data_IF_015060153455
#
_entry.id   IF_015060153455
#
_cell.length_a   1.000
_cell.length_b   1.000
_cell.length_c   1.000
_cell.angle_alpha   90.00
_cell.angle_beta   90.00
_cell.angle_gamma   90.00
#
_symmetry.space_group_name_H-M   'P 1'
#
loop_
_entity.id
_entity.type
_entity.pdbx_description
1 polymer ?
#
# COMPACT_ATOMS: atom_id res chain seq x y z
N UNK A 1 -42.39 55.57 55.75
CA UNK A 1 -42.98 53.79 55.93
C UNK A 1 -41.73 52.99 56.03
N UNK A 2 -41.35 52.86 57.15
CA UNK A 2 -40.19 51.39 56.94
C UNK A 2 -40.92 50.18 56.35
N UNK A 3 -40.52 49.11 56.60
CA UNK A 3 -39.37 48.45 57.00
C UNK A 3 -38.64 47.11 56.50
N UNK A 4 -37.20 47.75 57.12
CA UNK A 4 -36.44 46.24 56.68
C UNK A 4 -36.67 45.04 57.28
N UNK A 5 -36.10 44.10 57.27
CA UNK A 5 -35.37 42.54 57.34
C UNK A 5 -34.53 42.08 56.48
N UNK A 6 -33.17 42.51 56.33
CA UNK A 6 -32.06 41.55 57.10
C UNK A 6 -31.57 39.83 56.84
N UNK A 7 -30.95 38.94 56.43
CA UNK A 7 -30.06 38.11 56.71
C UNK A 7 -29.90 37.22 56.19
N UNK A 8 -27.90 37.44 56.03
CA UNK A 8 -27.15 37.06 55.63
C UNK A 8 -26.96 35.06 55.89
N UNK A 9 -26.36 34.41 55.25
CA UNK A 9 -25.44 33.32 55.42
C UNK A 9 -25.58 32.15 54.27
N UNK A 10 -24.68 31.99 53.83
CA UNK A 10 -22.94 31.19 54.73
C UNK A 10 -22.13 30.85 53.26
N UNK A 11 -20.97 30.92 53.05
CA UNK A 11 -19.84 30.58 52.20
C UNK A 11 -19.91 29.51 52.44
N UNK A 12 -19.31 28.57 51.23
CA UNK A 12 -19.17 27.02 51.39
C UNK A 12 -18.39 26.55 49.77
N UNK A 13 -17.28 26.70 50.46
CA UNK A 13 -15.88 26.11 49.42
C UNK A 13 -15.76 24.59 49.30
N UNK A 14 -15.60 24.12 48.04
CA UNK A 14 -14.49 23.35 47.62
C UNK A 14 -15.57 21.80 47.42
N UNK A 15 -15.13 21.48 46.69
CA UNK A 15 -14.25 19.89 46.29
C UNK A 15 -14.46 19.53 44.89
N UNK A 16 -13.38 20.13 44.14
CA UNK A 16 -13.25 18.63 42.84
C UNK A 16 -12.50 17.91 43.21
N UNK A 17 -12.79 16.46 43.42
CA UNK A 17 -12.19 15.15 42.88
C UNK A 17 -13.16 14.16 41.35
N UNK A 18 -12.34 13.31 41.11
CA UNK A 18 -11.95 12.85 39.65
C UNK A 18 -13.59 12.08 38.95
N UNK A 19 -13.02 12.07 37.56
CA UNK A 19 -13.91 10.94 36.58
C UNK A 19 -13.42 9.62 36.77
N UNK A 20 -14.43 8.76 37.33
CA UNK A 20 -13.86 7.45 37.45
C UNK A 20 -13.06 6.59 36.01
N UNK A 21 -12.36 6.07 36.33
CA UNK A 21 -11.86 4.55 35.18
C UNK A 21 -12.66 4.08 35.03
N UNK A 22 -13.15 3.39 33.74
CA UNK A 22 -13.41 2.05 33.49
C UNK A 22 -12.89 1.15 32.36
N UNK A 23 -12.40 0.22 32.57
CA UNK A 23 -11.72 -0.82 31.08
C UNK A 23 -12.47 -1.75 31.29
N UNK A 24 -13.14 -1.94 29.84
CA UNK A 24 -13.72 -3.12 29.89
C UNK A 24 -12.89 -4.37 29.77
N UNK A 25 -13.42 -5.41 30.43
CA UNK A 25 -12.98 -6.36 30.77
C UNK A 25 -13.80 -7.52 29.58
N UNK A 26 -12.54 -7.37 28.29
CA UNK A 26 -13.46 -8.81 27.17
C UNK A 26 -12.50 -9.74 27.18
N UNK A 27 -12.50 -10.85 28.17
CA UNK A 27 -11.99 -12.02 28.10
C UNK A 27 -11.93 -12.65 26.45
N UNK A 28 -11.03 -12.72 25.91
CA UNK A 28 -10.99 -13.80 24.57
C UNK A 28 -10.01 -14.28 24.77
N UNK A 29 -10.27 -15.93 24.66
CA UNK A 29 -9.02 -17.42 25.40
C UNK A 29 -7.92 -16.67 24.26
N UNK A 30 -6.34 -16.90 24.77
CA UNK A 30 -5.52 -17.19 23.67
C UNK A 30 -5.38 -18.27 23.09
N UNK A 31 -5.48 -18.42 21.88
CA UNK A 31 -4.71 -19.36 21.18
C UNK A 31 -4.01 -19.06 20.36
N UNK A 32 -2.63 -18.92 21.58
CA UNK A 32 -0.96 -19.02 20.49
C UNK A 32 -0.77 -20.57 19.90
N UNK A 33 -0.67 -20.04 18.60
CA UNK A 33 0.21 -20.67 18.01
C UNK A 33 1.28 -19.98 17.23
N UNK A 34 2.27 -20.27 17.66
CA UNK A 34 4.20 -19.37 16.77
C UNK A 34 4.14 -19.95 15.64
N UNK A 35 3.87 -19.40 14.69
CA UNK A 35 5.04 -20.02 13.53
C UNK A 35 5.67 -19.04 12.43
N UNK A 36 6.76 -18.57 12.92
CA UNK A 36 7.87 -17.59 12.32
C UNK A 36 7.76 -18.24 11.03
N UNK A 37 7.25 -17.73 9.68
CA UNK A 37 7.64 -17.78 8.31
C UNK A 37 7.94 -16.77 7.71
N UNK A 38 9.01 -16.40 7.51
CA UNK A 38 9.51 -15.90 6.17
C UNK A 38 8.90 -15.47 4.67
N UNK A 39 8.23 -15.41 4.44
CA UNK A 39 8.30 -15.59 2.82
C UNK A 39 8.92 -14.54 1.95
N UNK A 40 9.87 -15.42 1.46
CA UNK A 40 10.42 -15.11 0.55
C UNK A 40 9.64 -14.52 -0.99
N UNK A 41 10.05 -13.70 -1.15
CA UNK A 41 9.04 -12.82 -2.39
C UNK A 41 9.99 -13.58 -3.67
N UNK A 42 9.72 -14.35 -4.02
CA UNK A 42 10.14 -15.01 -5.28
C UNK A 42 9.29 -14.11 -6.83
N UNK A 43 9.92 -12.70 -7.00
CA UNK A 43 9.31 -12.42 -7.73
C UNK A 43 9.91 -12.16 -8.94
N UNK A 44 9.29 -13.29 -9.74
CA UNK A 44 9.32 -13.93 -11.13
C UNK A 44 9.60 -12.37 -11.76
N UNK A 45 10.36 -11.97 -12.25
CA UNK A 45 10.75 -10.90 -13.16
C UNK A 45 10.56 -11.10 -14.53
N UNK A 46 9.39 -11.21 -15.15
CA UNK A 46 9.64 -11.04 -16.85
C UNK A 46 10.08 -9.20 -17.16
N UNK A 47 11.02 -9.75 -17.00
CA UNK A 47 11.75 -8.77 -18.05
C UNK A 47 11.68 -8.35 -19.64
N UNK A 48 10.71 -7.86 -20.17
CA UNK A 48 10.25 -7.50 -21.31
C UNK A 48 12.02 -6.60 -22.01
N UNK A 49 12.36 -7.10 -23.33
CA UNK A 49 13.62 -6.42 -23.87
C UNK A 49 13.26 -6.36 -24.66
N UNK A 50 13.52 -4.99 -24.71
CA UNK A 50 13.71 -3.63 -26.17
C UNK A 50 14.95 -2.93 -25.88
N UNK A 51 15.64 -3.58 -26.90
CA UNK A 51 17.14 -2.63 -28.07
C UNK A 51 16.61 -1.46 -27.82
N UNK A 52 18.23 -0.91 -27.31
CA UNK A 52 18.68 0.19 -27.93
C UNK A 52 17.74 1.08 -29.33
N UNK A 53 18.10 2.40 -28.88
CA UNK A 53 18.85 3.24 -30.34
C UNK A 53 18.85 4.92 -29.30
N UNK A 54 20.07 5.19 -28.97
CA UNK A 54 20.38 6.41 -28.93
C UNK A 54 20.51 7.45 -29.84
N UNK A 55 20.17 8.46 -29.60
CA UNK A 55 20.06 9.92 -30.11
C UNK A 55 20.12 11.18 -29.34
N UNK A 56 21.26 11.56 -29.14
CA UNK A 56 22.19 12.63 -28.61
C UNK A 56 21.33 13.87 -29.47
N UNK A 57 20.43 14.30 -29.13
CA UNK A 57 20.39 15.91 -29.35
C UNK A 57 20.62 17.03 -28.40
N UNK A 58 21.21 17.73 -28.25
CA UNK A 58 21.52 19.29 -27.46
C UNK A 58 20.66 20.23 -27.79
N UNK A 59 19.57 20.62 -27.30
CA UNK A 59 18.86 21.72 -27.45
C UNK A 59 18.78 22.15 -25.86
N UNK A 60 19.76 23.29 -25.34
CA UNK A 60 19.44 24.38 -24.42
C UNK A 60 18.20 25.38 -25.08
N UNK A 61 16.98 25.66 -24.41
CA UNK A 61 16.67 26.85 -23.82
C UNK A 61 15.22 26.57 -23.64
N UNK A 62 14.76 27.65 -22.57
CA UNK A 62 13.40 27.98 -22.37
C UNK A 62 13.37 27.72 -20.77
N UNK A 63 13.84 28.48 -19.74
CA UNK A 63 13.08 28.05 -18.83
C UNK A 63 11.20 28.59 -18.58
N UNK A 64 11.07 28.18 -18.20
CA UNK A 64 9.19 28.06 -18.22
C UNK A 64 9.04 27.71 -16.45
N UNK A 65 8.39 29.13 -16.31
CA UNK A 65 8.56 29.70 -15.20
C UNK A 65 7.18 28.93 -14.81
N UNK A 66 7.12 27.80 -13.68
CA UNK A 66 6.31 27.86 -12.68
C UNK A 66 5.73 28.94 -11.93
N UNK A 67 4.68 29.83 -12.59
CA UNK A 67 3.82 30.36 -11.98
C UNK A 67 2.72 30.00 -11.37
N UNK A 68 2.00 30.03 -10.77
CA UNK A 68 1.21 30.11 -10.18
C UNK A 68 0.18 29.49 -10.05
N UNK A 69 -0.11 27.97 -10.42
CA UNK A 69 -1.11 26.96 -10.18
C UNK A 69 -2.40 27.40 -9.68
N UNK A 70 -3.10 27.93 -10.17
CA UNK A 70 -4.81 28.00 -9.23
C UNK A 70 -4.93 26.40 -8.98
N UNK A 71 -5.67 26.52 -7.48
CA UNK A 71 -6.46 25.37 -7.00
C UNK A 71 -7.19 24.65 -8.33
N UNK A 72 -6.29 23.20 -8.94
CA UNK A 72 -7.58 22.63 -9.73
C UNK A 72 -8.74 21.96 -8.80
N UNK A 73 -9.95 22.93 -9.50
CA UNK A 73 -10.72 22.13 -8.53
C UNK A 73 -11.15 20.82 -9.08
N UNK A 74 -11.12 19.68 -8.58
CA UNK A 74 -11.12 18.53 -8.56
C UNK A 74 -12.63 18.14 -8.71
N UNK A 75 -13.69 17.29 -9.34
CA UNK A 75 -15.09 17.22 -9.58
C UNK A 75 -15.16 16.48 -7.75
N UNK A 76 -14.32 15.32 -7.57
CA UNK A 76 -14.11 14.43 -6.77
C UNK A 76 -13.21 15.50 -5.81
N UNK A 77 -13.70 14.79 -4.42
CA UNK A 77 -13.48 14.55 -3.08
C UNK A 77 -11.80 14.20 -2.58
N UNK A 78 -11.00 14.18 -1.81
CA UNK A 78 -10.27 13.36 -1.77
C UNK A 78 -10.27 12.30 -0.97
N UNK A 79 -10.88 11.93 0.29
CA UNK A 79 -11.55 10.98 0.45
C UNK A 79 -12.65 10.01 -0.06
N UNK A 80 -13.27 11.02 -1.07
CA UNK A 80 -14.00 10.25 -2.10
C UNK A 80 -12.68 9.68 -3.59
N UNK A 81 -11.74 9.99 -3.75
CA UNK A 81 -10.84 9.39 -4.56
C UNK A 81 -10.39 7.96 -3.94
N UNK A 82 -9.58 8.14 -2.31
CA UNK A 82 -9.12 7.11 -1.73
C UNK A 82 -10.32 6.37 -1.22
N UNK A 83 -11.32 6.70 -1.25
CA UNK A 83 -12.60 5.41 -1.01
C UNK A 83 -12.73 4.62 -2.38
N UNK A 84 -12.41 5.62 -3.66
CA UNK A 84 -12.99 4.50 -4.79
C UNK A 84 -11.80 3.71 -5.09
N UNK A 85 -10.54 4.33 -4.72
CA UNK A 85 -9.67 3.60 -5.45
C UNK A 85 -9.34 2.33 -4.76
N UNK A 86 -9.99 2.19 -3.12
CA UNK A 86 -9.93 1.24 -2.66
C UNK A 86 -10.76 -0.01 -3.08
N UNK A 87 -12.57 0.41 -2.89
CA UNK A 87 -13.53 0.04 -4.09
C UNK A 87 -12.96 -1.12 -5.17
N UNK A 88 -12.30 -0.05 -6.10
CA UNK A 88 -11.96 -0.08 -7.29
C UNK A 88 -10.50 -2.06 -7.06
N UNK A 89 -9.77 -1.74 -6.48
CA UNK A 89 -8.72 -2.70 -6.17
C UNK A 89 -9.63 -4.18 -5.45
N UNK A 90 -10.48 -3.70 -4.23
CA UNK A 90 -10.83 -4.91 -3.61
C UNK A 90 -12.11 -5.60 -4.36
N UNK A 91 -12.60 -4.72 -5.62
CA UNK A 91 -13.32 -5.33 -6.98
C UNK A 91 -12.92 -6.47 -7.40
N UNK A 92 -11.44 -5.75 -7.71
CA UNK A 92 -10.57 -6.51 -8.72
C UNK A 92 -10.34 -7.80 -8.33
N UNK A 93 -9.65 -7.63 -6.74
CA UNK A 93 -9.59 -9.33 -6.00
C UNK A 93 -10.82 -9.82 -5.74
N UNK A 94 -11.54 -9.67 -5.97
CA UNK A 94 -13.22 -10.37 -5.74
C UNK A 94 -13.35 -10.93 -6.93
N UNK A 95 -13.32 -9.98 -8.04
CA UNK A 95 -13.42 -10.32 -9.32
C UNK A 95 -12.88 -11.43 -10.34
N UNK A 96 -11.43 -12.20 -10.02
CA UNK A 96 -10.58 -13.20 -10.08
C UNK A 96 -11.45 -14.59 -10.09
N UNK A 97 -12.19 -14.41 -8.42
CA UNK A 97 -12.60 -15.59 -7.81
C UNK A 97 -13.61 -16.62 -8.89
N UNK A 98 -14.21 -16.01 -9.22
CA UNK A 98 -15.45 -17.12 -10.24
C UNK A 98 -14.64 -17.39 -11.69
N UNK A 99 -13.74 -16.84 -11.94
CA UNK A 99 -12.49 -17.13 -13.04
C UNK A 99 -12.14 -18.30 -12.70
N UNK A 100 -11.29 -18.04 -10.95
CA UNK A 100 -10.76 -19.26 -10.59
C UNK A 100 -11.76 -20.77 -10.55
N UNK A 101 -12.73 -20.40 -10.13
CA UNK A 101 -14.02 -21.80 -10.03
C UNK A 101 -14.23 -22.03 -11.29
N UNK A 102 -14.37 -21.49 -12.32
CA UNK A 102 -14.42 -21.98 -13.25
C UNK A 102 -13.17 -22.72 -14.38
N UNK A 103 -12.23 -22.14 -14.02
CA UNK A 103 -10.68 -22.67 -14.45
C UNK A 103 -10.69 -24.04 -13.42
N UNK A 104 -10.90 -24.21 -12.22
CA UNK A 104 -10.95 -25.38 -11.44
C UNK A 104 -11.92 -26.53 -11.61
N UNK A 105 -12.96 -26.07 -12.15
CA UNK A 105 -14.24 -27.01 -12.61
C UNK A 105 -13.71 -27.35 -14.40
N UNK A 106 -13.41 -26.57 -14.60
CA UNK A 106 -13.09 -27.03 -16.13
C UNK A 106 -11.86 -27.84 -15.87
N UNK A 107 -10.20 -27.78 -15.21
CA UNK A 107 -9.35 -28.79 -14.84
C UNK A 107 -9.88 -29.81 -14.48
N UNK A 108 -10.53 -30.18 -13.61
CA UNK A 108 -10.99 -30.98 -12.95
C UNK A 108 -11.83 -31.79 -14.02
N UNK A 109 -13.15 -31.55 -14.71
CA UNK A 109 -13.70 -32.27 -16.33
C UNK A 109 -12.84 -32.72 -17.02
N UNK A 110 -11.37 -32.04 -17.63
CA UNK A 110 -10.33 -32.55 -18.39
C UNK A 110 -9.37 -33.69 -18.13
N UNK A 111 -9.06 -33.47 -16.60
CA UNK A 111 -8.77 -34.88 -16.00
C UNK A 111 -9.62 -35.58 -15.63
N UNK A 112 -10.77 -35.70 -15.47
CA UNK A 112 -11.72 -37.02 -15.56
C UNK A 112 -11.76 -37.67 -16.76
N UNK A 113 -11.96 -36.45 -18.18
CA UNK A 113 -12.01 -37.45 -19.38
C UNK A 113 -10.45 -37.57 -19.65
N UNK A 114 -9.01 -37.16 -19.66
CA UNK A 114 -7.60 -38.09 -19.73
C UNK A 114 -8.03 -39.12 -19.12
N UNK A 115 -8.48 -39.13 -17.63
CA UNK A 115 -7.76 -40.53 -17.06
C UNK A 115 -9.56 -41.44 -16.43
N UNK A 116 -10.32 -41.61 -17.18
CA UNK A 116 -11.98 -42.74 -16.76
C UNK A 116 -12.00 -43.34 -15.91
N UNK A 117 -10.61 -43.96 -15.84
CA UNK A 117 -10.37 -44.95 -14.67
C UNK A 117 -10.06 -44.98 -13.38
N UNK A 118 -9.86 -43.39 -13.20
CA UNK A 118 -8.90 -43.20 -11.85
C UNK A 118 -9.85 -42.91 -10.96
N UNK A 119 -11.00 -43.66 -10.37
CA UNK A 119 -11.87 -43.86 -9.68
C UNK A 119 -12.51 -45.40 -9.43
N UNK A 120 -12.13 -46.10 -10.40
CA UNK A 120 -12.61 -47.35 -10.54
C UNK A 120 -11.73 -48.48 -10.66
N UNK A 121 -10.28 -48.26 -11.20
CA UNK A 121 -9.66 -49.33 -10.91
C UNK A 121 -9.00 -50.06 -9.83
N UNK A 122 -9.05 -51.13 -9.90
CA UNK A 122 -8.24 -51.54 -8.35
C UNK A 122 -6.36 -50.79 -8.55
N UNK A 123 -6.22 -50.85 -6.98
CA UNK A 123 -5.03 -50.19 -6.62
C UNK A 123 -3.45 -51.06 -7.28
N UNK A 124 -3.43 -51.92 -7.77
CA UNK A 124 -2.73 -52.75 -8.90
C UNK A 124 -2.64 -52.15 -9.96
N UNK A 125 -3.21 -51.94 -10.79
CA UNK A 125 -3.22 -50.88 -11.96
C UNK A 125 -3.51 -49.26 -12.32
N UNK A 126 -3.61 -48.42 -10.92
CA UNK A 126 -3.09 -47.03 -11.24
C UNK A 126 -1.69 -46.92 -11.57
N UNK A 127 -1.95 -46.63 -13.73
CA UNK A 127 -0.58 -45.90 -13.80
C UNK A 127 0.02 -44.69 -12.85
N UNK A 128 0.79 -44.82 -12.41
CA UNK A 128 1.64 -43.03 -11.15
C UNK A 128 1.69 -42.38 -12.71
N UNK A 129 1.01 -41.16 -12.86
CA UNK A 129 1.58 -39.97 -13.56
C UNK A 129 2.70 -39.37 -13.15
N UNK A 130 3.60 -39.14 -13.96
CA UNK A 130 5.16 -38.69 -14.20
C UNK A 130 5.93 -38.80 -12.54
N UNK A 131 5.21 -40.41 -12.14
CA UNK A 131 5.59 -40.76 -10.55
C UNK A 131 4.77 -41.02 -9.61
N UNK A 132 3.75 -40.26 -9.94
CA UNK A 132 2.88 -39.66 -8.52
C UNK A 132 1.38 -40.35 -8.73
N UNK A 133 0.84 -40.73 -7.77
CA UNK A 133 -0.44 -40.70 -7.62
C UNK A 133 -1.58 -39.64 -8.24
N UNK A 134 -2.32 -40.12 -9.42
CA UNK A 134 -3.24 -39.62 -10.38
C UNK A 134 -4.05 -38.14 -9.57
N UNK A 135 -4.73 -38.67 -8.29
CA UNK A 135 -5.10 -37.83 -7.36
C UNK A 135 -4.70 -36.68 -6.49
N UNK A 136 -3.50 -36.51 -6.75
CA UNK A 136 -2.69 -35.32 -6.02
C UNK A 136 -2.13 -34.93 -7.34
N UNK A 137 -2.12 -35.32 -8.54
CA UNK A 137 -1.60 -34.41 -9.57
C UNK A 137 -2.55 -33.75 -10.09
N UNK A 138 -3.87 -34.93 -10.28
CA UNK A 138 -4.92 -33.97 -10.51
C UNK A 138 -5.77 -32.02 -9.46
N UNK A 139 -5.16 -32.99 -8.34
CA UNK A 139 -5.35 -31.83 -7.11
C UNK A 139 -4.14 -30.74 -7.42
N UNK A 140 -3.29 -30.86 -7.67
CA UNK A 140 -1.65 -29.83 -7.89
C UNK A 140 -2.11 -29.31 -9.14
N UNK A 141 -2.72 -29.70 -10.42
CA UNK A 141 -2.96 -29.77 -11.37
C UNK A 141 -4.35 -28.50 -11.47
N UNK A 142 -4.98 -28.93 -10.85
CA UNK A 142 -6.70 -27.96 -10.19
C UNK A 142 -6.11 -26.68 -9.40
N UNK A 143 -5.16 -26.67 -8.80
CA UNK A 143 -4.32 -25.50 -7.76
C UNK A 143 -4.17 -24.73 -8.68
N UNK A 144 -2.95 -25.20 -9.58
CA UNK A 144 -2.11 -24.39 -10.78
C UNK A 144 -3.16 -23.41 -11.30
N UNK A 145 -4.07 -24.11 -12.12
CA UNK A 145 -4.99 -23.58 -12.77
C UNK A 145 -5.93 -22.78 -12.43
N UNK A 146 -6.38 -22.93 -10.90
CA UNK A 146 -7.26 -21.88 -9.82
C UNK A 146 -6.13 -20.47 -9.63
N UNK A 147 -5.17 -20.92 -9.82
CA UNK A 147 -4.39 -19.58 -9.69
C UNK A 147 -4.05 -18.92 -10.74
N UNK A 148 -3.90 -19.33 -11.76
CA UNK A 148 -3.72 -19.07 -12.91
C UNK A 148 -4.83 -17.96 -13.33
N UNK A 149 -6.08 -18.94 -13.35
CA UNK A 149 -7.61 -18.16 -13.46
C UNK A 149 -7.70 -17.07 -12.92
N UNK A 150 -7.17 -16.72 -11.72
CA UNK A 150 -7.09 -15.58 -10.48
C UNK A 150 -6.76 -15.08 -11.06
N UNK A 151 -5.46 -14.63 -11.55
CA UNK A 151 -4.28 -13.71 -11.84
C UNK A 151 -5.31 -12.81 -13.10
N UNK A 152 -5.17 -14.08 -14.31
CA UNK A 152 -6.07 -13.85 -15.56
C UNK A 152 -7.52 -12.99 -15.45
N UNK A 153 -8.12 -13.45 -14.31
CA UNK A 153 -9.53 -12.48 -14.36
C UNK A 153 -9.66 -11.68 -13.42
N UNK A 154 -8.78 -11.29 -12.45
CA UNK A 154 -8.38 -10.26 -11.98
C UNK A 154 -7.46 -8.90 -12.91
N UNK A 155 -6.75 -9.30 -13.35
CA UNK A 155 -6.18 -8.75 -14.90
C UNK A 155 -7.23 -8.11 -15.76
N UNK A 156 -8.28 -9.26 -16.37
CA UNK A 156 -8.95 -9.11 -17.53
C UNK A 156 -10.45 -7.91 -16.70
N UNK A 157 -10.50 -8.06 -15.60
CA UNK A 157 -11.64 -7.36 -14.56
C UNK A 157 -10.99 -5.67 -14.77
N UNK A 158 -9.74 -5.63 -15.09
CA UNK A 158 -9.59 -4.74 -14.33
C UNK A 158 -9.38 -3.44 -16.02
N UNK A 159 -9.57 -4.55 -17.01
CA UNK A 159 -9.57 -3.53 -18.54
C UNK A 159 -10.94 -3.38 -18.45
N UNK A 160 -11.83 -3.94 -18.35
CA UNK A 160 -13.11 -3.81 -18.60
C UNK A 160 -13.84 -2.96 -17.65
N UNK A 161 -13.58 -2.72 -16.63
CA UNK A 161 -13.83 -1.72 -15.48
C UNK A 161 -13.16 0.22 -16.06
N UNK A 162 -12.29 -0.44 -16.59
CA UNK A 162 -11.71 1.57 -17.13
C UNK A 162 -12.48 1.15 -18.53
N UNK A 163 -12.92 0.61 -19.48
CA UNK A 163 -13.68 0.59 -20.65
C UNK A 163 -15.14 1.13 -20.23
N UNK A 164 -15.59 0.61 -19.17
CA UNK A 164 -17.20 0.99 -18.76
C UNK A 164 -16.67 2.28 -18.37
N UNK A 165 -16.13 2.46 -17.32
CA UNK A 165 -15.77 3.77 -16.32
C UNK A 165 -14.75 4.81 -16.72
N UNK A 166 -15.09 5.11 -18.31
CA UNK A 166 -13.88 5.83 -18.91
C UNK A 166 -13.55 7.26 -18.03
N UNK A 167 -14.76 7.57 -17.84
CA UNK A 167 -15.10 9.29 -17.29
C UNK A 167 -13.91 8.94 -15.53
N UNK A 168 -14.68 8.25 -15.26
CA UNK A 168 -14.19 7.67 -13.36
C UNK A 168 -13.03 7.50 -13.49
N UNK A 169 -12.26 6.68 -14.05
CA UNK A 169 -11.00 6.57 -14.61
C UNK A 169 -10.33 7.77 -14.89
N UNK A 170 -10.63 8.74 -16.09
CA UNK A 170 -9.44 9.53 -16.12
C UNK A 170 -9.59 10.76 -14.74
N UNK A 171 -10.63 10.95 -14.11
CA UNK A 171 -10.71 11.69 -13.20
C UNK A 171 -10.28 11.11 -11.79
N UNK A 172 -10.11 10.12 -12.01
CA UNK A 172 -8.86 9.10 -10.60
C UNK A 172 -7.77 9.29 -10.99
N UNK A 173 -6.77 9.31 -12.52
CA UNK A 173 -6.04 9.18 -13.20
C UNK A 173 -5.74 11.24 -12.74
N UNK A 174 -5.99 11.85 -13.14
CA UNK A 174 -5.74 13.22 -13.15
C UNK A 174 -5.54 13.90 -11.73
N UNK A 175 -6.22 13.36 -11.07
CA UNK A 175 -6.08 13.00 -9.30
C UNK A 175 -4.47 12.41 -8.85
N UNK A 176 -4.99 11.49 -9.53
CA UNK A 176 -3.56 10.64 -8.58
C UNK A 176 -2.41 11.34 -9.14
N UNK A 177 -2.47 12.00 -10.25
CA UNK A 177 -1.16 12.57 -10.96
C UNK A 177 -0.75 13.86 -10.49
N UNK A 178 -1.77 14.55 -10.02
CA UNK A 178 -1.55 15.53 -9.02
C UNK A 178 -1.29 15.33 -7.65
N UNK A 179 -1.85 14.32 -6.80
CA UNK A 179 -1.28 13.80 -5.20
C UNK A 179 0.07 13.53 -5.71
N UNK A 180 0.33 12.24 -6.68
CA UNK A 180 2.18 12.40 -7.06
C UNK A 180 2.82 13.56 -6.89
N UNK A 181 2.47 14.18 -7.34
CA UNK A 181 3.13 15.54 -7.78
C UNK A 181 3.48 16.58 -6.69
N UNK A 182 2.47 16.05 -6.34
CA UNK A 182 2.62 17.18 -4.47
C UNK A 182 3.48 16.48 -3.86
N UNK A 183 3.26 14.94 -3.55
CA UNK A 183 4.39 14.14 -3.04
C UNK A 183 5.69 14.66 -3.06
N UNK A 184 5.79 14.25 -4.46
CA UNK A 184 7.33 14.13 -5.35
C UNK A 184 7.73 15.83 -4.71
N UNK A 185 7.01 16.71 -4.94
CA UNK A 185 7.84 17.91 -4.76
C UNK A 185 7.92 18.45 -2.97
N UNK A 186 7.30 17.88 -2.04
CA UNK A 186 7.02 17.76 -0.79
C UNK A 186 8.25 16.84 -0.03
N UNK A 187 8.69 15.61 -0.75
CA UNK A 187 9.84 14.84 -0.06
C UNK A 187 10.90 15.08 0.47
N UNK A 188 11.66 14.56 1.33
CA UNK A 188 13.08 14.86 1.28
C UNK A 188 13.84 14.14 0.49
N UNK A 189 14.86 14.77 -0.30
CA UNK A 189 15.50 14.57 -1.18
C UNK A 189 16.24 13.61 -1.24
N UNK A 190 16.54 13.45 0.35
CA UNK A 190 17.95 12.38 0.33
C UNK A 190 17.69 11.81 1.73
N UNK A 191 16.82 10.76 1.99
CA UNK A 191 17.00 9.10 2.58
C UNK A 191 16.58 8.08 2.60
N UNK A 192 17.51 6.70 2.43
CA UNK A 192 17.57 5.40 2.00
C UNK A 192 16.55 5.17 0.95
N UNK A 193 17.16 3.64 0.10
CA UNK A 193 16.32 3.49 -0.99
C UNK A 193 15.02 2.44 -0.19
N UNK A 194 15.22 2.28 1.46
CA UNK A 194 14.16 1.38 2.26
C UNK A 194 13.80 2.12 2.98
N UNK A 195 13.28 3.80 2.50
CA UNK A 195 12.60 4.66 3.76
C UNK A 195 11.10 3.99 3.06
N UNK A 196 10.42 3.97 4.10
CA UNK A 196 8.89 3.03 4.20
C UNK A 196 7.80 3.08 3.16
N UNK A 197 8.04 4.80 3.15
CA UNK A 197 7.05 5.84 2.63
C UNK A 197 7.48 6.50 1.50
N UNK A 198 8.29 6.04 0.85
CA UNK A 198 8.25 6.80 -0.39
C UNK A 198 7.44 7.57 -1.30
N UNK A 199 6.70 6.26 -1.86
CA UNK A 199 5.06 6.65 -2.34
C UNK A 199 4.11 7.27 -1.63
N UNK A 200 3.87 7.40 -0.41
CA UNK A 200 2.68 7.85 0.62
C UNK A 200 1.72 6.84 0.80
N UNK A 201 2.40 5.38 0.45
CA UNK A 201 1.15 4.30 0.30
C UNK A 201 0.72 4.68 1.93
N UNK A 202 1.01 4.56 3.24
CA UNK A 202 0.62 5.14 4.12
C UNK A 202 -0.90 6.00 4.36
N UNK A 203 -0.98 7.09 3.28
CA UNK A 203 -1.61 8.34 3.41
C UNK A 203 -3.31 7.59 3.07
N UNK A 204 -3.94 7.47 4.12
CA UNK A 204 -5.61 7.04 3.86
C UNK A 204 -6.53 8.65 3.79
N UNK A 205 -5.98 9.33 4.71
CA UNK A 205 -7.24 10.67 4.78
C UNK A 205 -6.20 11.76 4.92
N UNK A 206 -7.19 13.03 5.18
CA UNK A 206 -6.47 14.45 5.07
C UNK A 206 -5.74 14.23 6.18
N UNK A 207 -6.10 14.02 7.17
CA UNK A 207 -4.82 13.95 8.16
C UNK A 207 -3.90 13.41 8.29
N UNK A 208 -3.70 12.23 7.74
CA UNK A 208 -2.41 11.39 7.46
C UNK A 208 -1.64 12.32 6.61
N UNK A 209 -1.93 12.52 5.44
CA UNK A 209 -1.18 13.65 4.80
C UNK A 209 -0.54 14.85 5.54
N UNK A 210 -1.29 15.35 6.63
CA UNK A 210 -0.68 16.43 7.12
C UNK A 210 -0.01 16.22 8.11
N UNK A 211 0.12 14.98 8.69
CA UNK A 211 0.93 14.20 9.72
C UNK A 211 2.41 13.77 8.49
N UNK A 212 2.19 13.26 7.41
CA UNK A 212 3.31 13.00 6.65
C UNK A 212 4.03 14.36 6.02
N UNK A 213 3.30 14.99 6.30
CA UNK A 213 4.35 16.67 5.90
C UNK A 213 5.26 16.80 7.08
N UNK A 214 4.67 16.78 8.16
CA UNK A 214 5.06 17.33 9.22
C UNK A 214 6.77 16.37 9.50
N UNK A 215 6.51 14.84 9.17
CA UNK A 215 7.70 14.23 9.29
C UNK A 215 8.51 14.30 8.41
N UNK A 216 8.21 15.24 6.89
CA UNK A 216 8.97 15.33 5.74
C UNK A 216 10.01 16.17 6.01
N UNK A 217 9.38 17.49 6.72
CA UNK A 217 10.09 18.35 7.10
C UNK A 217 10.93 18.30 8.52
N UNK A 218 10.56 17.21 9.51
CA UNK A 218 11.81 16.73 10.57
C UNK A 218 13.15 16.13 9.72
N UNK A 219 12.30 15.41 9.04
CA UNK A 219 13.85 14.66 7.78
C UNK A 219 14.36 15.72 6.77
N UNK A 220 14.09 16.39 6.65
CA UNK A 220 14.83 17.89 5.83
C UNK A 220 15.45 17.93 6.84
N UNK A 221 14.95 18.56 7.84
CA UNK A 221 15.76 19.03 9.14
C UNK A 221 16.68 18.08 10.02
N UNK A 222 16.54 17.69 9.70
CA UNK A 222 17.42 16.18 10.53
C UNK A 222 18.86 16.08 8.96
N UNK A 223 18.45 15.49 8.21
CA UNK A 223 19.15 15.68 6.65
C UNK A 223 20.14 16.65 6.99
N UNK A 224 19.45 18.44 7.13
CA UNK A 224 20.63 19.63 7.39
C UNK A 224 21.19 19.51 8.60
N UNK A 225 21.07 19.31 9.55
CA UNK A 225 21.79 19.10 10.66
C UNK A 225 22.90 18.36 10.52
N UNK A 226 22.69 16.59 9.93
CA UNK A 226 24.17 15.92 9.76
C UNK A 226 24.81 16.42 8.95
N UNK A 227 24.36 16.98 7.74
CA UNK A 227 25.12 17.43 6.40
C UNK A 227 26.21 18.31 7.09
N UNK A 228 25.47 19.44 8.08
CA UNK A 228 26.53 20.83 8.93
C UNK A 228 27.34 19.69 9.70
N UNK A 229 26.98 18.70 10.79
CA UNK A 229 27.97 17.75 11.59
C UNK A 229 28.85 17.43 10.38
N UNK A 230 28.63 16.80 9.83
CA UNK A 230 29.33 15.99 8.70
C UNK A 230 30.71 17.19 7.76
N UNK A 231 30.27 18.45 7.31
CA UNK A 231 31.30 19.31 7.28
C UNK A 231 32.05 19.84 8.69
N UNK A 232 31.66 19.92 9.52
CA UNK A 232 32.55 20.21 11.11
C UNK A 232 33.57 19.53 11.15
N UNK A 233 33.02 17.78 11.01
CA UNK A 233 33.91 16.92 11.49
C UNK A 233 34.98 16.55 10.66
N UNK A 234 35.10 17.22 9.34
CA UNK A 234 35.85 17.44 8.25
C UNK A 234 37.09 18.52 7.98
N UNK A 235 36.18 19.86 8.54
CA UNK A 235 37.17 20.62 9.38
C UNK A 235 38.13 20.47 9.97
N UNK A 236 37.80 20.33 11.38
CA UNK A 236 38.53 19.41 12.84
C UNK A 236 39.90 18.38 12.18
N UNK A 237 39.19 17.86 11.38
CA UNK A 237 40.47 16.61 11.06
C UNK A 237 41.24 17.44 10.11
N UNK A 238 40.94 18.27 8.65
CA UNK A 238 42.33 18.87 8.39
C UNK A 238 42.74 19.71 9.03
N UNK A 239 42.34 20.40 10.54
CA UNK A 239 43.44 21.02 11.54
C UNK A 239 44.17 20.15 12.56
N UNK A 240 43.98 19.43 12.39
CA UNK A 240 44.57 18.23 13.14
C UNK A 240 45.64 17.91 12.53
N UNK A 241 45.54 17.61 11.15
CA UNK A 241 47.03 17.04 10.06
C UNK A 241 47.71 18.19 10.01
N UNK A 242 47.52 19.79 10.28
CA UNK A 242 48.35 20.66 9.70
C UNK A 242 48.84 21.08 10.80
N UNK A 243 48.61 20.48 12.15
CA UNK A 243 49.36 20.62 13.32
C UNK A 243 50.14 19.71 13.91
N UNK A 244 50.48 18.37 12.59
CA UNK A 244 51.29 17.53 13.29
C UNK A 244 53.06 17.24 12.36
N UNK A 245 52.81 18.95 11.67
CA UNK A 245 53.88 18.58 10.87
C UNK A 245 54.73 19.88 11.14
#
# INVERSE_FOLDING_TARGET
MAVALTSLRTLRTISRLPNARIPSTCSFLAIDLTCTTRKSLIFVSLRNFTSTSDSESTSRDAGAKKAGESPKQFTLGFEEFQKLKRKVRARQRVAGLPVAAVALMTSSAVSAYLNPNMFDAPPDQIQPILGMDPLIFCGLCGVASAGVGYIAGSAIFGSIWRFFNRDTSKMLQERESDFLERITAKRASSFSKFEDDYYGENIKTLSDYRQWLREQQKKQKAADSLKKKSEESSEQSQEQSTQTQ
#
